data_IF_300424817170
#
_entry.id   IF_300424817170
#
_cell.length_a   1.000
_cell.length_b   1.000
_cell.length_c   1.000
_cell.angle_alpha   90.00
_cell.angle_beta   90.00
_cell.angle_gamma   90.00
#
_symmetry.space_group_name_H-M   'P 1'
#
loop_
_entity.id
_entity.type
_entity.pdbx_description
1 polymer ?
#
# COMPACT_ATOMS: atom_id res chain seq x y z
N UNK A 1 16.60 -6.03 4.18
CA UNK A 1 15.86 -5.24 3.24
C UNK A 1 14.28 -5.55 2.58
N UNK A 2 13.30 -5.02 2.58
CA UNK A 2 12.43 -5.16 1.25
C UNK A 2 12.81 -4.90 0.04
N UNK A 3 12.91 -5.90 -0.43
CA UNK A 3 12.94 -4.81 -1.95
C UNK A 3 11.72 -4.81 -3.02
N UNK A 4 11.11 -3.20 -2.46
CA UNK A 4 9.85 -3.15 -3.90
C UNK A 4 9.73 -3.94 -4.63
N UNK A 5 10.87 -3.85 -5.74
CA UNK A 5 10.82 -4.54 -6.79
C UNK A 5 10.63 -6.13 -7.01
N UNK A 6 11.37 -6.91 -5.73
CA UNK A 6 10.56 -8.22 -5.71
C UNK A 6 9.31 -8.58 -5.79
N UNK A 7 8.69 -7.08 -5.26
CA UNK A 7 6.69 -7.51 -4.93
C UNK A 7 6.12 -6.52 -5.68
N UNK A 8 7.28 -6.15 -7.23
CA UNK A 8 6.68 -5.27 -7.96
C UNK A 8 5.07 -6.00 -8.63
N UNK A 9 5.02 -7.75 -8.80
CA UNK A 9 4.28 -8.29 -9.42
C UNK A 9 2.96 -8.18 -8.71
N UNK A 10 3.43 -8.13 -7.45
CA UNK A 10 2.06 -8.17 -6.95
C UNK A 10 1.27 -7.04 -6.45
N UNK A 11 2.43 -5.52 -5.84
CA UNK A 11 1.75 -4.76 -5.98
C UNK A 11 1.02 -4.59 -7.29
N UNK A 12 1.03 -4.44 -8.28
CA UNK A 12 0.79 -4.55 -10.18
C UNK A 12 -0.40 -5.26 -9.87
N UNK A 13 -0.65 -6.36 -9.77
CA UNK A 13 -1.56 -6.99 -9.72
C UNK A 13 -2.96 -6.76 -8.76
N UNK A 14 -2.06 -6.46 -7.75
CA UNK A 14 -3.07 -5.34 -6.82
C UNK A 14 -3.73 -4.11 -6.75
N UNK A 15 -3.12 -3.47 -7.72
CA UNK A 15 -3.08 -1.84 -7.47
C UNK A 15 -3.89 -1.90 -8.95
N UNK A 16 -4.06 -3.14 -9.62
CA UNK A 16 -5.40 -2.77 -10.79
C UNK A 16 -6.40 -3.90 -10.83
N UNK A 17 -6.64 -4.56 -9.73
CA UNK A 17 -7.67 -5.30 -9.69
C UNK A 17 -8.49 -5.03 -8.99
N UNK A 18 -9.84 -5.38 -9.41
CA UNK A 18 -11.39 -4.65 -9.06
C UNK A 18 -11.25 -4.76 -7.38
N UNK A 19 -12.05 -4.55 -6.15
CA UNK A 19 -12.31 -4.02 -5.06
C UNK A 19 -12.45 -5.57 -4.38
N UNK A 20 -13.78 -6.32 -5.03
CA UNK A 20 -13.41 -8.18 -4.36
C UNK A 20 -12.02 -8.49 -4.83
N UNK A 21 -11.60 -8.92 -6.05
CA UNK A 21 -10.36 -9.33 -6.12
C UNK A 21 -9.12 -8.57 -5.10
N UNK A 22 -9.26 -7.35 -5.02
CA UNK A 22 -8.49 -6.97 -3.96
C UNK A 22 -8.24 -7.65 -2.60
N UNK A 23 -9.58 -7.50 -2.16
CA UNK A 23 -10.03 -7.99 -1.20
C UNK A 23 -9.12 -9.65 -1.13
N UNK A 24 -9.66 -10.49 -1.83
CA UNK A 24 -9.02 -12.17 -1.87
C UNK A 24 -7.51 -12.02 -1.93
N UNK A 25 -7.01 -10.93 -2.89
CA UNK A 25 -5.52 -10.87 -2.59
C UNK A 25 -5.19 -10.59 -1.05
N UNK A 26 -5.34 -9.64 -0.30
CA UNK A 26 -4.85 -8.95 0.86
C UNK A 26 -5.54 -10.45 1.93
N UNK A 27 -6.44 -11.46 1.78
CA UNK A 27 -6.80 -12.27 2.53
C UNK A 27 -6.01 -13.34 2.52
N UNK A 28 -4.90 -13.62 0.91
CA UNK A 28 -3.90 -14.31 0.93
C UNK A 28 -2.57 -14.31 1.28
N UNK A 29 -2.72 -12.52 1.31
CA UNK A 29 -1.01 -12.09 1.24
C UNK A 29 -0.29 -12.63 2.29
N UNK A 30 1.26 -13.27 2.25
CA UNK A 30 1.96 -13.23 2.74
C UNK A 30 2.35 -12.03 4.00
N UNK A 31 2.82 -12.25 5.10
CA UNK A 31 3.53 -11.77 5.73
C UNK A 31 4.49 -10.54 5.12
N UNK A 32 5.35 -11.10 4.27
CA UNK A 32 6.37 -10.18 3.42
C UNK A 32 5.30 -9.53 2.41
N UNK A 33 4.27 -9.46 1.91
CA UNK A 33 3.44 -8.78 0.97
C UNK A 33 2.69 -7.53 1.69
N UNK A 34 2.57 -7.86 2.80
CA UNK A 34 1.55 -7.21 4.06
C UNK A 34 3.20 -5.94 4.65
N UNK A 35 4.23 -6.93 4.96
CA UNK A 35 4.74 -5.96 5.21
C UNK A 35 5.53 -4.43 3.96
N UNK A 36 5.27 -5.50 2.82
CA UNK A 36 6.00 -4.32 2.07
C UNK A 36 4.52 -3.42 1.35
N UNK A 37 3.56 -3.54 1.78
CA UNK A 37 2.45 -2.36 1.55
C UNK A 37 2.70 -1.37 2.94
N UNK A 38 2.87 -1.75 4.08
CA UNK A 38 3.18 -1.11 5.00
C UNK A 38 4.45 -0.45 4.69
N UNK A 39 5.24 -0.96 3.98
CA UNK A 39 6.72 -0.13 3.50
C UNK A 39 6.34 0.98 2.61
N UNK A 40 5.23 0.76 1.93
CA UNK A 40 4.82 1.56 0.84
C UNK A 40 4.43 2.54 1.44
N UNK A 41 3.12 2.27 2.19
CA UNK A 41 2.52 3.95 3.26
C UNK A 41 3.67 4.15 3.89
N UNK A 42 4.60 3.72 5.03
CA UNK A 42 5.91 4.52 5.32
C UNK A 42 6.86 5.57 4.57
N UNK A 43 7.03 4.83 3.29
CA UNK A 43 7.44 5.80 2.26
C UNK A 43 6.63 6.94 1.56
N UNK A 44 5.33 6.81 1.40
CA UNK A 44 4.39 8.03 0.94
C UNK A 44 3.89 8.78 2.44
N UNK A 45 4.12 8.55 3.71
CA UNK A 45 4.49 9.37 4.25
C UNK A 45 5.25 10.11 4.43
N UNK A 46 6.69 9.88 4.38
CA UNK A 46 7.80 10.65 4.64
C UNK A 46 7.98 11.30 3.20
N UNK A 47 7.34 11.57 2.05
CA UNK A 47 7.03 12.06 1.16
C UNK A 47 8.18 11.56 -0.03
N UNK A 48 8.59 10.38 -0.03
CA UNK A 48 9.94 9.59 -0.73
C UNK A 48 9.14 9.22 -2.46
N UNK A 49 8.11 9.87 -2.80
CA UNK A 49 7.66 9.74 -3.86
C UNK A 49 6.98 11.14 -4.42
N UNK A 50 7.05 11.00 -5.57
CA UNK A 50 6.62 12.68 -6.31
C UNK A 50 5.04 12.53 -6.29
N UNK A 51 4.32 12.50 -5.03
CA UNK A 51 3.03 12.67 -5.67
C UNK A 51 2.55 13.53 -5.89
N UNK A 52 1.41 14.18 -6.67
CA UNK A 52 0.44 15.19 -6.72
C UNK A 52 -0.20 15.59 -5.57
N UNK A 53 -0.41 17.07 -5.34
CA UNK A 53 -1.03 17.52 -4.14
C UNK A 53 -2.67 16.87 -4.17
N UNK A 54 -2.92 16.77 -5.30
CA UNK A 54 -4.81 16.26 -5.37
C UNK A 54 -4.88 14.52 -4.40
N UNK A 55 -3.76 13.61 -5.09
CA UNK A 55 -3.62 12.51 -5.29
C UNK A 55 -3.06 12.81 -3.54
N UNK A 56 -2.55 13.59 -2.69
CA UNK A 56 -2.14 13.57 -1.51
C UNK A 56 -2.78 14.42 -0.69
N UNK A 57 -4.11 14.82 -1.34
CA UNK A 57 -5.21 15.24 -0.42
C UNK A 57 -6.40 14.14 -0.05
N UNK A 58 -6.47 13.51 -1.18
CA UNK A 58 -7.62 12.41 -1.50
C UNK A 58 -6.93 11.41 -0.09
N UNK A 59 -4.99 11.09 -0.18
CA UNK A 59 -4.90 10.10 0.63
C UNK A 59 -4.43 10.66 2.36
N UNK A 60 -5.06 12.07 2.64
CA UNK A 60 -5.34 12.75 3.80
C UNK A 60 -6.32 11.86 5.06
N UNK A 61 -7.45 11.45 4.04
CA UNK A 61 -8.71 10.89 4.53
C UNK A 61 -8.28 10.02 5.12
N UNK A 62 -7.03 9.04 4.50
CA UNK A 62 -7.37 8.00 5.00
C UNK A 62 -5.53 7.80 6.35
N UNK A 63 -5.25 9.01 6.82
CA UNK A 63 -3.89 9.58 7.90
C UNK A 63 -4.66 8.33 8.91
N UNK A 64 -5.03 7.99 9.58
CA UNK A 64 -5.60 6.98 10.95
C UNK A 64 -4.95 6.04 10.25
N UNK A 65 -5.88 5.23 9.39
CA UNK A 65 -5.68 4.08 8.69
C UNK A 65 -3.66 3.94 8.44
N UNK A 66 -3.31 4.97 7.66
CA UNK A 66 -2.15 4.83 7.46
C UNK A 66 -1.52 5.11 8.36
N UNK A 67 -1.06 5.62 9.63
CA UNK A 67 -0.76 5.75 10.96
C UNK A 67 -0.52 4.85 11.61
N UNK A 68 -2.04 3.59 11.56
CA UNK A 68 -1.97 2.64 12.17
C UNK A 68 -1.16 1.03 11.45
N UNK A 69 -0.94 1.35 9.97
CA UNK A 69 0.08 0.15 9.28
C UNK A 69 1.17 0.33 9.65
N UNK A 70 1.92 2.06 9.85
CA UNK A 70 3.23 1.88 10.55
C UNK A 70 3.87 1.95 11.24
N UNK A 71 3.14 1.84 12.33
CA UNK A 71 3.01 1.59 14.05
C UNK A 71 3.49 0.20 13.97
N UNK A 72 5.01 0.17 14.64
CA UNK A 72 6.01 -0.82 15.36
C UNK A 72 5.07 -1.64 15.92
N UNK A 73 4.51 -1.13 17.10
CA UNK A 73 3.90 -1.97 17.60
C UNK A 73 2.62 -3.11 17.81
N UNK A 74 2.01 -2.59 16.04
CA UNK A 74 1.14 -3.91 15.92
C UNK A 74 1.44 -4.97 15.15
N UNK A 75 0.94 -6.39 15.48
CA UNK A 75 1.68 -7.64 14.93
C UNK A 75 1.19 -7.39 13.23
N UNK A 76 1.38 -8.47 12.16
CA UNK A 76 1.32 -8.31 10.94
C UNK A 76 -0.44 -8.55 10.37
N UNK A 77 -0.51 -9.13 11.62
CA UNK A 77 -2.09 -10.17 11.51
C UNK A 77 -3.38 -8.89 11.81
N UNK A 78 -2.96 -7.34 12.21
CA UNK A 78 -3.55 -6.59 12.76
C UNK A 78 -3.46 -5.37 11.60
N UNK A 79 -2.03 -5.46 10.88
CA UNK A 79 -2.03 -4.46 9.62
C UNK A 79 -2.77 -5.26 8.56
N UNK A 80 -2.38 -6.66 8.46
CA UNK A 80 -3.47 -7.05 7.41
C UNK A 80 -5.28 -7.16 7.35
N UNK A 81 -5.60 -7.02 8.57
CA UNK A 81 -7.08 -6.59 9.11
C UNK A 81 -7.63 -5.09 8.25
N UNK A 82 -6.35 -4.58 8.63
CA UNK A 82 -6.50 -3.14 8.42
C UNK A 82 -6.63 -3.09 7.23
N UNK A 83 -5.69 -3.32 6.02
CA UNK A 83 -5.67 -3.37 4.67
C UNK A 83 -7.04 -4.43 4.11
N UNK A 84 -7.32 -5.43 4.72
CA UNK A 84 -8.29 -5.90 4.06
C UNK A 84 -10.06 -4.69 4.39
N UNK A 85 -9.76 -4.13 6.00
CA UNK A 85 -11.04 -3.79 6.19
C UNK A 85 -11.45 -2.29 5.05
N UNK A 86 -9.91 -1.63 5.30
CA UNK A 86 -10.34 -0.50 4.57
C UNK A 86 -9.53 0.15 3.45
N UNK A 87 -8.83 -1.50 2.47
CA UNK A 87 -8.52 -1.35 1.29
C UNK A 87 -8.58 -0.58 0.48
N UNK A 88 -9.75 -0.81 0.30
CA UNK A 88 -10.92 -0.35 -0.83
C UNK A 88 -10.74 1.19 -0.81
N UNK A 89 -10.61 1.91 -2.43
CA UNK A 89 -10.06 3.24 -2.52
C UNK A 89 -8.64 3.28 -2.52
N UNK A 90 -8.36 3.58 -1.29
CA UNK A 90 -7.23 3.44 -0.72
C UNK A 90 -6.07 2.91 -1.27
N UNK A 91 -6.03 1.79 -1.44
CA UNK A 91 -4.92 1.29 -2.37
C UNK A 91 -4.89 1.26 -3.85
N UNK A 92 -5.62 1.64 -4.60
CA UNK A 92 -5.30 2.20 -6.19
C UNK A 92 -4.95 3.91 -5.69
N UNK A 93 -5.33 4.51 -4.91
CA UNK A 93 -4.69 5.59 -4.63
C UNK A 93 -3.18 5.66 -4.24
N UNK A 94 -2.71 4.86 -3.15
CA UNK A 94 -1.80 4.68 -2.62
C UNK A 94 -0.70 4.07 -4.10
N UNK A 95 -1.49 3.24 -4.64
CA UNK A 95 -0.39 1.76 -5.16
C UNK A 95 0.01 2.93 -6.84
N UNK A 96 -1.07 3.38 -7.52
CA UNK A 96 -0.91 4.01 -8.75
C UNK A 96 0.69 4.41 -9.03
N UNK A 97 0.50 6.09 -7.93
CA UNK A 97 2.33 6.38 -7.97
C UNK A 97 3.42 6.51 -7.42
N UNK A 98 2.93 4.87 -6.96
CA UNK A 98 4.27 4.33 -6.33
C UNK A 98 4.84 3.55 -7.63
N UNK A 99 3.59 2.76 -8.34
CA UNK A 99 3.93 1.97 -9.83
C UNK A 99 4.60 2.97 -10.83
N UNK A 100 3.86 3.85 -11.20
CA UNK A 100 4.61 4.85 -11.90
C UNK A 100 6.21 5.09 -11.54
N UNK A 101 6.08 5.36 -10.08
CA UNK A 101 7.54 5.75 -9.99
C UNK A 101 8.67 4.50 -9.72
N UNK A 102 7.88 2.96 -9.37
CA UNK A 102 8.86 2.06 -9.89
C UNK A 102 9.15 2.17 -11.26
N UNK A 103 8.13 2.03 -12.28
CA UNK A 103 8.35 1.56 -13.20
C UNK A 103 9.60 2.75 -14.48
N UNK A 104 9.59 4.30 -13.64
CA UNK A 104 10.92 5.05 -14.14
C UNK A 104 12.37 4.47 -13.69
N UNK A 105 12.47 3.39 -12.94
CA UNK A 105 13.87 3.09 -12.26
C UNK A 105 14.52 1.95 -13.06
N UNK A 106 13.00 1.23 -13.70
CA UNK A 106 13.80 0.16 -14.08
C UNK A 106 13.99 0.76 -16.11
#
# INVERSE_FOLDING_TARGET
>A
MINLLRHKPFLELLGTSEPDQQQALLETATAEQVHCLCLCVENVMKRKYLMSKHVMKKLRHYKNEMLRLVDRGKCGRRKKRILIQHGEGFLGLLLSPILESLAELV
#
